data_IF_167958736227
#
_entry.id   IF_167958736227
#
_cell.length_a   1.000
_cell.length_b   1.000
_cell.length_c   1.000
_cell.angle_alpha   90.00
_cell.angle_beta   90.00
_cell.angle_gamma   90.00
#
_symmetry.space_group_name_H-M   'P 1'
#
loop_
_entity.id
_entity.type
_entity.pdbx_description
1 polymer ?
#
# COMPACT_ATOMS: atom_id res chain seq x y z
N UNK A 1 -4.21 10.63 -30.14
CA UNK A 1 -4.22 11.85 -29.42
C UNK A 1 -2.98 11.03 -28.68
N UNK A 2 -2.46 12.86 -28.24
CA UNK A 2 -0.74 13.36 -27.77
C UNK A 2 -1.40 13.02 -26.45
N UNK A 3 -1.30 12.59 -25.09
CA UNK A 3 -1.76 13.19 -23.90
C UNK A 3 -0.70 14.28 -23.02
N UNK A 4 -0.89 14.97 -22.81
CA UNK A 4 0.27 15.98 -21.78
C UNK A 4 0.01 15.96 -20.69
N UNK A 5 0.76 15.73 -19.85
CA UNK A 5 0.67 15.62 -18.22
C UNK A 5 0.99 16.89 -17.48
N UNK A 6 0.55 17.73 -16.97
CA UNK A 6 0.60 19.11 -15.97
C UNK A 6 0.95 18.30 -14.63
N UNK A 7 2.04 19.25 -14.10
CA UNK A 7 2.53 18.93 -12.13
C UNK A 7 1.37 19.67 -11.72
N UNK A 8 0.89 18.77 -10.79
CA UNK A 8 -0.05 19.65 -9.92
C UNK A 8 0.34 20.61 -9.38
N UNK A 9 1.51 20.58 -8.67
CA UNK A 9 2.04 22.25 -8.58
C UNK A 9 1.87 23.39 -9.14
N UNK A 10 2.01 22.77 -10.74
CA UNK A 10 1.95 23.68 -11.80
C UNK A 10 0.23 24.30 -11.71
N UNK A 11 -0.58 23.35 -11.46
CA UNK A 11 -2.01 23.77 -11.67
C UNK A 11 -2.45 24.36 -10.18
N UNK A 12 -1.50 23.71 -8.50
CA UNK A 12 -2.40 24.31 -8.03
C UNK A 12 -2.55 26.32 -7.70
N UNK A 13 -1.54 26.54 -8.08
CA UNK A 13 -1.59 28.32 -8.11
C UNK A 13 -3.61 28.69 -8.95
N UNK A 14 -3.52 28.08 -9.78
CA UNK A 14 -4.85 28.46 -10.54
C UNK A 14 -6.24 27.90 -9.55
N UNK A 15 -6.16 27.19 -8.58
CA UNK A 15 -7.24 26.14 -8.30
C UNK A 15 -8.15 27.74 -7.23
N UNK A 16 -9.33 27.73 -7.45
CA UNK A 16 -9.96 28.90 -6.84
C UNK A 16 -10.79 28.54 -6.06
N UNK A 17 -10.99 28.93 -4.42
CA UNK A 17 -11.97 28.64 -3.53
C UNK A 17 -11.85 27.15 -2.80
N UNK A 18 -13.01 26.30 -2.38
CA UNK A 18 -12.74 24.60 -1.82
C UNK A 18 -12.73 23.92 -3.13
N UNK A 19 -12.24 22.60 -2.51
CA UNK A 19 -11.76 21.74 -3.68
C UNK A 19 -13.21 21.20 -4.42
N UNK A 20 -13.12 21.07 -4.78
CA UNK A 20 -14.12 20.46 -6.02
C UNK A 20 -14.01 20.19 -7.22
N UNK A 21 -13.97 18.92 -7.34
CA UNK A 21 -14.08 18.11 -9.01
C UNK A 21 -14.08 19.38 -10.15
N UNK A 22 -15.02 20.42 -10.17
CA UNK A 22 -14.87 21.66 -11.44
C UNK A 22 -14.40 22.29 -11.46
N UNK A 23 -13.61 22.95 -10.26
CA UNK A 23 -12.54 23.95 -9.65
C UNK A 23 -11.58 23.28 -9.91
N UNK A 24 -11.07 22.37 -9.60
CA UNK A 24 -9.83 21.65 -10.14
C UNK A 24 -9.87 21.33 -11.67
N UNK A 25 -10.99 20.89 -12.19
CA UNK A 25 -10.76 20.79 -13.84
C UNK A 25 -10.88 22.18 -14.35
N UNK A 26 -11.48 23.75 -13.86
CA UNK A 26 -11.34 24.74 -14.52
C UNK A 26 -9.69 25.11 -14.34
N UNK A 27 -8.99 24.61 -12.86
CA UNK A 27 -7.75 24.96 -12.83
C UNK A 27 -6.41 24.56 -13.48
N UNK A 28 -6.77 22.96 -14.20
CA UNK A 28 -6.10 22.63 -14.94
C UNK A 28 -6.40 22.71 -16.46
N UNK A 29 -7.27 23.26 -16.98
CA UNK A 29 -7.63 24.02 -18.26
C UNK A 29 -6.87 25.94 -18.45
N UNK A 30 -7.10 26.06 -17.19
CA UNK A 30 -6.42 27.55 -17.05
C UNK A 30 -4.92 27.74 -16.89
N UNK A 31 -4.42 25.92 -16.47
CA UNK A 31 -2.99 26.41 -16.21
C UNK A 31 -2.28 25.67 -17.80
N UNK A 32 -3.27 25.21 -18.99
CA UNK A 32 -2.84 24.08 -19.76
C UNK A 32 -2.90 25.94 -20.88
N UNK A 33 -3.52 26.96 -20.32
CA UNK A 33 -3.78 27.87 -21.53
C UNK A 33 -2.18 28.65 -21.17
N UNK A 34 -1.40 29.09 -20.05
CA UNK A 34 -0.31 29.23 -19.93
C UNK A 34 0.58 28.99 -20.41
N UNK A 35 0.94 30.45 -21.72
CA UNK A 35 2.26 30.23 -22.79
C UNK A 35 3.74 29.68 -22.73
N UNK A 36 3.86 29.82 -20.78
CA UNK A 36 4.59 29.29 -20.33
C UNK A 36 4.86 27.84 -19.63
N UNK A 37 3.98 27.16 -19.90
CA UNK A 37 3.74 25.85 -19.15
C UNK A 37 4.50 24.84 -19.56
N UNK A 38 5.13 24.18 -18.88
CA UNK A 38 5.95 23.08 -18.78
C UNK A 38 5.19 21.66 -18.24
N UNK A 39 5.63 20.75 -19.19
CA UNK A 39 4.76 19.90 -19.35
C UNK A 39 5.47 18.47 -18.64
N UNK A 40 5.19 17.56 -18.31
CA UNK A 40 5.82 16.45 -16.74
C UNK A 40 5.82 15.19 -18.10
N UNK A 41 6.79 14.65 -19.08
CA UNK A 41 7.06 13.29 -19.50
C UNK A 41 5.52 12.38 -18.87
N UNK A 42 4.72 11.84 -19.29
CA UNK A 42 4.09 11.07 -18.90
C UNK A 42 5.02 9.41 -18.76
N UNK A 43 4.39 8.67 -17.63
CA UNK A 43 5.64 7.34 -17.16
C UNK A 43 5.30 6.80 -18.29
N UNK A 44 6.85 6.23 -18.12
CA UNK A 44 6.75 4.65 -19.36
C UNK A 44 5.68 3.53 -18.71
N UNK A 45 5.47 2.55 -19.73
CA UNK A 45 4.54 1.22 -19.28
C UNK A 45 5.59 0.86 -17.66
N UNK A 46 6.33 0.90 -17.84
CA UNK A 46 7.26 0.07 -16.81
C UNK A 46 6.91 0.59 -15.69
N UNK A 47 7.61 1.67 -15.32
CA UNK A 47 7.50 3.01 -14.38
C UNK A 47 5.96 1.97 -14.16
N UNK A 48 4.54 2.54 -14.75
CA UNK A 48 3.20 2.32 -14.25
C UNK A 48 2.70 0.80 -13.93
N UNK A 49 4.12 -0.20 -14.27
CA UNK A 49 3.76 -1.64 -13.27
C UNK A 49 4.42 -1.33 -12.52
N UNK A 50 5.63 -0.76 -12.17
CA UNK A 50 6.60 -1.32 -10.62
C UNK A 50 4.95 0.01 -9.85
N UNK A 51 4.60 1.14 -10.30
CA UNK A 51 3.52 1.82 -9.20
C UNK A 51 2.44 0.56 -9.10
N UNK A 52 1.83 -0.18 -10.03
CA UNK A 52 0.81 -0.98 -9.77
C UNK A 52 1.38 -2.13 -9.20
N UNK A 53 2.55 -2.51 -8.72
CA UNK A 53 3.07 -3.49 -8.06
C UNK A 53 3.05 -2.79 -6.54
N UNK A 54 3.56 -1.42 -6.46
CA UNK A 54 3.18 -1.05 -4.91
C UNK A 54 2.64 -1.03 -4.69
N UNK A 55 1.27 -0.45 -5.66
CA UNK A 55 -0.19 -0.39 -4.81
C UNK A 55 -0.75 -1.65 -4.69
N UNK A 56 -0.99 -2.70 -5.19
CA UNK A 56 -1.55 -3.77 -4.90
C UNK A 56 -0.70 -4.58 -3.67
N UNK A 57 0.61 -4.53 -3.55
CA UNK A 57 1.08 -4.61 -2.43
C UNK A 57 0.38 -3.91 -1.15
N UNK A 58 0.39 -2.59 -0.97
CA UNK A 58 -0.18 -1.73 -0.09
C UNK A 58 -1.86 -2.58 0.28
N UNK A 59 -2.61 -2.63 -0.81
CA UNK A 59 -3.83 -3.09 -0.40
C UNK A 59 -3.31 -4.05 -0.08
N UNK A 60 -2.63 -5.49 -0.14
CA UNK A 60 -2.85 -6.52 0.82
C UNK A 60 -2.51 -5.86 2.12
N UNK A 61 -1.28 -4.97 2.17
CA UNK A 61 -1.00 -4.64 3.47
C UNK A 61 -2.21 -4.17 4.26
N UNK A 62 -2.81 -3.53 3.86
CA UNK A 62 -3.99 -2.99 4.02
C UNK A 62 -4.84 -4.20 4.94
N UNK A 63 -5.62 -4.92 4.07
CA UNK A 63 -6.36 -5.87 4.64
C UNK A 63 -5.67 -6.91 5.43
N UNK A 64 -4.50 -7.16 5.30
CA UNK A 64 -3.74 -8.22 6.74
C UNK A 64 -4.17 -7.24 7.69
N UNK A 65 -3.40 -6.06 7.74
CA UNK A 65 -3.88 -4.70 9.08
C UNK A 65 -5.67 -4.89 9.74
N UNK A 66 -6.38 -5.37 8.70
CA UNK A 66 -7.74 -5.07 8.88
C UNK A 66 -8.53 -6.42 9.25
N UNK A 67 -7.55 -7.92 8.97
CA UNK A 67 -7.80 -8.83 9.13
C UNK A 67 -7.60 -8.82 10.41
N UNK A 68 -6.32 -8.57 11.32
CA UNK A 68 -5.22 -8.43 12.24
C UNK A 68 -6.94 -7.64 13.23
N UNK A 69 -7.12 -6.14 12.81
CA UNK A 69 -8.09 -5.41 13.69
C UNK A 69 -9.42 -6.37 13.93
N UNK A 70 -9.64 -6.75 13.30
CA UNK A 70 -11.19 -7.89 12.96
C UNK A 70 -10.97 -9.02 14.08
N UNK A 71 -9.68 -10.05 14.35
CA UNK A 71 -10.00 -11.11 14.77
C UNK A 71 -9.61 -10.14 16.24
N UNK A 72 -8.34 -9.54 16.90
CA UNK A 72 -8.36 -8.95 17.91
C UNK A 72 -9.88 -8.60 18.60
N UNK A 73 -10.69 -7.74 17.61
CA UNK A 73 -11.75 -7.05 18.19
C UNK A 73 -12.98 -8.50 18.85
N UNK A 74 -13.12 -9.25 17.74
CA UNK A 74 -13.69 -10.62 18.32
C UNK A 74 -13.17 -11.30 19.80
N UNK A 75 -11.70 -11.36 19.54
CA UNK A 75 -11.34 -11.61 21.01
C UNK A 75 -11.63 -11.39 22.17
N UNK A 76 -11.85 -9.39 21.99
CA UNK A 76 -12.00 -8.92 22.74
C UNK A 76 -13.41 -8.63 23.60
N UNK A 77 -14.22 -8.96 22.77
CA UNK A 77 -15.45 -9.43 22.96
C UNK A 77 -15.87 -10.09 23.73
N UNK A 78 -14.83 -11.75 24.24
CA UNK A 78 -14.70 -12.87 24.70
C UNK A 78 -13.75 -12.94 26.08
N UNK A 79 -13.50 -11.26 26.56
CA UNK A 79 -12.15 -10.94 27.55
C UNK A 79 -10.58 -11.65 27.26
N UNK A 80 -10.63 -11.96 26.24
CA UNK A 80 -9.23 -12.80 25.62
C UNK A 80 -8.53 -11.41 24.64
N UNK A 81 -7.42 -11.07 25.90
CA UNK A 81 -6.75 -9.57 25.02
C UNK A 81 -5.57 -9.80 24.49
N UNK A 82 -5.42 -9.48 23.38
CA UNK A 82 -4.18 -9.82 22.30
C UNK A 82 -3.80 -8.29 21.51
N UNK A 83 -2.36 -8.46 21.80
CA UNK A 83 -1.78 -7.04 20.85
C UNK A 83 -1.72 -6.96 18.96
N UNK A 84 -1.24 -6.08 19.36
CA UNK A 84 -1.75 -5.21 17.19
C UNK A 84 -1.00 -5.88 16.70
N UNK A 85 0.34 -6.18 17.14
CA UNK A 85 1.33 -6.62 15.91
C UNK A 85 1.65 -7.98 15.48
N UNK A 86 1.34 -7.99 14.03
CA UNK A 86 1.22 -8.99 13.25
C UNK A 86 1.95 -10.29 13.93
N UNK A 87 3.30 -9.91 14.34
CA UNK A 87 4.27 -11.29 15.13
C UNK A 87 3.43 -11.81 16.16
N UNK A 88 2.73 -10.87 16.58
CA UNK A 88 1.94 -11.27 18.50
C UNK A 88 0.57 -11.93 17.79
N UNK A 89 -0.15 -11.48 16.67
CA UNK A 89 -1.02 -12.67 16.89
C UNK A 89 -1.05 -13.77 15.75
N UNK A 90 0.32 -13.93 14.65
CA UNK A 90 0.79 -15.03 14.28
C UNK A 90 1.38 -16.31 15.48
N UNK A 91 1.58 -15.62 16.59
CA UNK A 91 1.98 -16.52 17.92
C UNK A 91 0.55 -17.05 18.53
N UNK A 92 0.16 -16.06 18.96
CA UNK A 92 -1.00 -16.16 20.05
C UNK A 92 -2.31 -17.11 19.65
N UNK A 93 -2.75 -17.06 17.99
CA UNK A 93 -3.95 -17.16 17.83
C UNK A 93 -4.07 -18.92 17.82
N UNK A 94 -2.85 -19.55 17.72
CA UNK A 94 -3.05 -21.26 17.46
C UNK A 94 -2.97 -21.61 19.10
N UNK A 95 -2.46 -21.02 19.69
CA UNK A 95 -2.42 -20.83 20.82
C UNK A 95 -4.24 -20.79 21.81
N UNK A 96 -4.65 -20.09 21.10
CA UNK A 96 -5.58 -19.42 21.98
C UNK A 96 -6.72 -20.46 21.17
N UNK A 97 -6.64 -20.51 19.87
CA UNK A 97 -7.27 -22.21 19.51
C UNK A 97 -7.01 -23.78 20.00
N UNK A 98 -6.61 -23.87 20.46
CA UNK A 98 -5.89 -25.18 21.08
C UNK A 98 -6.46 -25.17 22.62
N UNK A 99 -6.33 -23.98 23.35
CA UNK A 99 -6.84 -23.96 24.94
C UNK A 99 -8.40 -24.38 24.62
N UNK A 100 -8.75 -25.15 25.51
CA UNK A 100 -10.15 -25.36 25.22
C UNK A 100 -11.12 -25.09 26.38
N UNK A 101 -10.48 -24.43 27.31
CA UNK A 101 -11.13 -23.69 28.81
C UNK A 101 -11.01 -22.21 28.44
N UNK A 102 -10.67 -21.62 27.44
CA UNK A 102 -10.58 -20.33 27.27
C UNK A 102 -12.11 -19.66 26.77
N UNK A 103 -13.69 -20.76 27.16
CA UNK A 103 -14.59 -20.29 27.22
C UNK A 103 -15.16 -20.10 25.22
N UNK A 104 -14.07 -20.15 24.50
CA UNK A 104 -14.88 -19.68 23.36
C UNK A 104 -15.92 -20.83 22.50
N UNK A 105 -16.26 -20.53 22.38
CA UNK A 105 -17.68 -21.51 21.66
C UNK A 105 -17.29 -22.41 20.19
N UNK A 106 -17.66 -23.31 19.86
CA UNK A 106 -16.84 -24.16 18.35
C UNK A 106 -17.22 -23.35 17.02
N UNK A 107 -18.31 -22.54 17.04
CA UNK A 107 -18.91 -21.57 15.90
C UNK A 107 -17.14 -20.52 16.06
N UNK A 108 -16.85 -19.84 17.17
CA UNK A 108 -16.19 -18.52 17.25
C UNK A 108 -14.93 -19.33 17.19
N UNK A 109 -14.65 -20.51 17.18
CA UNK A 109 -12.69 -21.24 17.22
C UNK A 109 -12.92 -21.00 15.35
N UNK A 110 -13.77 -21.85 15.20
CA UNK A 110 -13.59 -22.10 13.50
C UNK A 110 -14.00 -20.42 12.92
N UNK A 111 -14.27 -19.64 13.28
CA UNK A 111 -14.48 -17.78 12.54
C UNK A 111 -13.27 -17.29 13.15
N UNK A 112 -12.40 -17.87 14.13
CA UNK A 112 -11.44 -17.31 14.46
C UNK A 112 -10.34 -17.79 13.51
N UNK A 113 -10.23 -19.06 13.21
CA UNK A 113 -8.98 -20.33 12.56
C UNK A 113 -9.42 -19.94 10.93
N UNK A 114 -10.63 -19.36 10.59
CA UNK A 114 -11.02 -18.82 8.72
C UNK A 114 -10.07 -17.56 9.21
N UNK A 115 -10.45 -16.88 9.69
CA UNK A 115 -9.76 -15.48 9.08
C UNK A 115 -8.65 -15.90 9.81
N UNK A 116 -7.72 -16.15 10.71
CA UNK A 116 -6.48 -16.65 10.68
C UNK A 116 -5.86 -17.34 9.76
N UNK A 117 -6.36 -18.34 8.85
CA UNK A 117 -5.87 -18.69 7.53
C UNK A 117 -6.02 -17.50 6.32
N UNK A 118 -6.90 -16.67 6.07
CA UNK A 118 -6.97 -15.48 5.69
C UNK A 118 -5.77 -14.77 6.06
N UNK A 119 -5.42 -14.45 7.27
CA UNK A 119 -3.94 -13.46 7.37
C UNK A 119 -2.97 -14.49 7.20
N UNK A 120 -2.77 -15.41 7.00
CA UNK A 120 -1.29 -16.42 6.40
C UNK A 120 -1.17 -16.14 5.39
N UNK A 121 -2.25 -16.37 4.15
CA UNK A 121 -2.39 -16.43 2.92
C UNK A 121 -2.01 -14.42 2.29
N UNK A 122 -2.58 -13.77 3.29
CA UNK A 122 -2.43 -12.01 3.28
C UNK A 122 -0.80 -11.89 3.37
N UNK A 123 -0.51 -13.18 4.24
CA UNK A 123 1.19 -12.74 4.78
C UNK A 123 2.04 -13.39 3.42
N UNK A 124 1.72 -14.53 2.75
CA UNK A 124 1.99 -14.70 1.67
C UNK A 124 2.21 -14.33 0.37
N UNK A 125 1.04 -13.50 0.19
CA UNK A 125 0.63 -13.03 -1.20
C UNK A 125 1.58 -11.47 -0.78
N UNK A 126 1.94 -10.53 0.69
CA UNK A 126 2.76 -9.63 0.57
C UNK A 126 4.50 -10.35 0.49
N UNK A 127 4.78 -11.33 0.66
CA UNK A 127 6.07 -11.80 0.53
C UNK A 127 6.11 -11.83 -1.00
N UNK A 128 5.36 -12.43 -1.99
CA UNK A 128 5.12 -12.65 -3.31
C UNK A 128 5.60 -10.91 -3.55
N UNK A 129 4.67 -10.47 -3.54
CA UNK A 129 5.09 -8.57 -4.18
C UNK A 129 6.37 -8.41 -3.41
N UNK A 130 7.18 -8.42 -2.16
CA UNK A 130 7.86 -8.01 -1.72
C UNK A 130 9.10 -9.09 -2.74
N UNK A 131 8.98 -9.97 -3.09
CA UNK A 131 9.96 -10.69 -3.95
C UNK A 131 10.32 -9.58 -5.02
N UNK A 132 9.14 -9.43 -6.07
CA UNK A 132 8.85 -9.17 -7.35
C UNK A 132 9.78 -7.66 -7.17
N UNK A 133 9.42 -6.87 -6.15
CA UNK A 133 9.64 -5.53 -5.56
C UNK A 133 11.61 -5.46 -5.69
N UNK A 134 11.95 -6.47 -5.13
CA UNK A 134 13.16 -6.80 -5.22
C UNK A 134 14.01 -7.20 -6.22
N UNK A 135 13.25 -7.91 -7.03
CA UNK A 135 13.56 -8.31 -8.63
C UNK A 135 13.99 -6.94 -9.63
N UNK A 136 12.64 -6.13 -9.42
CA UNK A 136 13.10 -4.48 -9.80
C UNK A 136 13.64 -3.70 -9.52
N UNK A 137 14.28 -4.12 -7.89
CA UNK A 137 15.03 -3.08 -7.15
C UNK A 137 17.00 -3.71 -7.74
N UNK A 138 16.82 -4.90 -8.36
CA UNK A 138 17.70 -5.80 -8.87
C UNK A 138 18.38 -5.85 -10.18
N UNK A 139 17.31 -5.40 -10.73
CA UNK A 139 17.59 -4.79 -12.21
C UNK A 139 17.76 -3.40 -12.88
N UNK A 140 17.65 -2.55 -11.44
CA UNK A 140 17.63 -0.96 -11.91
C UNK A 140 18.79 -0.65 -11.02
N UNK A 141 20.06 0.07 -11.83
CA UNK A 141 21.03 0.64 -11.31
C UNK A 141 20.58 2.00 -10.61
N UNK A 142 19.62 2.70 -11.51
CA UNK A 142 19.33 3.67 -10.38
C UNK A 142 18.39 4.00 -9.24
N UNK A 143 17.28 2.49 -9.31
CA UNK A 143 17.20 1.84 -7.55
C UNK A 143 18.47 1.83 -6.78
N UNK A 144 19.57 1.30 -7.49
CA UNK A 144 20.49 0.54 -6.65
C UNK A 144 21.27 1.81 -6.39
N UNK A 145 21.32 2.85 -6.84
CA UNK A 145 22.21 3.99 -6.91
C UNK A 145 21.39 4.76 -5.41
N UNK A 146 19.88 4.89 -5.80
CA UNK A 146 19.35 5.52 -4.90
C UNK A 146 19.11 4.80 -3.36
N UNK A 147 19.49 3.56 -2.93
CA UNK A 147 19.42 2.75 -1.95
C UNK A 147 21.03 2.75 -1.32
N UNK A 148 21.78 3.69 -2.22
CA UNK A 148 23.42 4.46 -1.35
C UNK A 148 22.65 5.10 -0.26
N UNK A 149 21.95 6.07 -0.13
CA UNK A 149 21.74 6.86 0.77
C UNK A 149 21.05 6.15 2.06
N UNK A 150 21.41 6.65 3.17
CA UNK A 150 21.51 5.94 4.23
C UNK A 150 19.73 6.16 4.55
N UNK A 151 19.07 4.76 5.25
CA UNK A 151 17.72 4.80 5.66
C UNK A 151 16.96 4.43 3.96
N UNK A 152 17.45 4.73 2.62
CA UNK A 152 16.14 3.66 1.98
C UNK A 152 16.64 2.47 1.33
N UNK A 153 15.94 1.75 1.44
CA UNK A 153 15.67 0.43 1.40
C UNK A 153 14.78 0.48 -0.19
N UNK A 154 15.24 -1.46 -0.76
CA UNK A 154 14.49 -1.60 -2.09
C UNK A 154 13.09 -1.01 -2.14
N UNK A 155 12.40 -1.54 -1.46
CA UNK A 155 10.61 -0.77 -1.20
C UNK A 155 10.55 1.08 -1.54
N UNK A 156 11.66 1.56 -0.99
CA UNK A 156 11.52 3.12 -1.05
C UNK A 156 12.23 3.42 -2.39
N UNK A 157 13.44 2.87 -2.88
CA UNK A 157 13.99 3.52 -3.85
C UNK A 157 13.20 2.94 -4.98
N UNK A 158 12.76 1.83 -4.62
CA UNK A 158 11.63 1.22 -6.52
C UNK A 158 10.63 2.37 -6.72
N UNK A 159 9.62 2.48 -5.46
CA UNK A 159 8.59 3.72 -5.49
C UNK A 159 9.28 4.94 -5.43
N UNK A 160 10.27 5.46 -5.42
CA UNK A 160 10.88 7.08 -6.09
C UNK A 160 11.30 6.83 -7.15
N UNK A 161 11.87 5.71 -8.10
CA UNK A 161 11.87 5.57 -9.49
C UNK A 161 10.84 5.28 -10.05
N UNK A 162 9.70 5.00 -9.87
CA UNK A 162 8.70 4.78 -10.62
C UNK A 162 8.00 5.78 -10.07
N UNK A 163 7.77 6.96 -9.46
CA UNK A 163 7.01 8.37 -9.01
C UNK A 163 8.05 9.39 -10.02
N UNK A 164 9.10 9.43 -10.45
CA UNK A 164 9.89 10.06 -10.92
C UNK A 164 10.03 9.85 -12.34
N UNK A 165 9.38 10.06 -12.98
CA UNK A 165 9.59 9.93 -14.31
C UNK A 165 11.07 10.73 -15.18
N UNK A 166 12.08 10.31 -15.86
CA UNK A 166 12.88 10.77 -16.36
C UNK A 166 12.44 12.22 -17.50
#
# INVERSE_FOLDING_TARGET
>A
HKVKVISPQYVKPFVRGQKNDGNDAQAIAVALMQPTMQFVPPKSPEQQDIQALHRARQRIVNHRTATVCQIRGLLLDRGIPIGSAVSRVRRAIPLILEDAENGLSSRMRRTIAELYELFNDLGRRIHFFDKEIETVFRQSEACQRIARVKGIGPKTATAVVAAIGK
#
